data_IF_570961522837
#
_entry.id   IF_570961522837
#
_cell.length_a   1.000
_cell.length_b   1.000
_cell.length_c   1.000
_cell.angle_alpha   90.00
_cell.angle_beta   90.00
_cell.angle_gamma   90.00
#
_symmetry.space_group_name_H-M   'P 1'
#
loop_
_entity.id
_entity.type
_entity.pdbx_description
1 polymer ?
#
# COMPACT_ATOMS: atom_id res chain seq x y z
N UNK A 1 2.36 15.79 -33.78
CA UNK A 1 3.00 15.63 -32.87
C UNK A 1 1.52 15.04 -31.84
N UNK A 2 1.49 13.81 -31.35
CA UNK A 2 -0.18 13.27 -30.47
C UNK A 2 0.39 13.31 -29.75
N UNK A 3 -0.60 13.93 -28.45
CA UNK A 3 -0.40 13.69 -27.32
C UNK A 3 -1.34 12.51 -26.84
N UNK A 4 -1.02 11.25 -26.10
CA UNK A 4 -1.99 10.39 -25.80
C UNK A 4 -1.80 10.43 -24.36
N UNK A 5 -3.36 10.81 -23.77
CA UNK A 5 -3.18 10.81 -22.63
C UNK A 5 -3.60 9.07 -21.39
N UNK A 6 -3.05 8.91 -20.47
CA UNK A 6 -3.36 7.72 -19.96
C UNK A 6 -4.16 8.12 -18.73
N UNK A 7 -5.03 7.19 -18.60
CA UNK A 7 -6.15 7.18 -17.14
C UNK A 7 -4.58 6.52 -16.12
N UNK A 8 -4.78 7.12 -15.02
CA UNK A 8 -4.54 6.20 -13.86
C UNK A 8 -5.33 5.74 -12.99
N UNK A 9 -5.10 4.63 -12.24
CA UNK A 9 -6.41 4.30 -11.14
C UNK A 9 -5.97 4.56 -9.68
N UNK A 10 -6.77 5.14 -9.19
CA UNK A 10 -6.61 5.23 -7.30
C UNK A 10 -7.87 4.69 -7.13
N UNK A 11 -7.95 3.38 -6.59
CA UNK A 11 -9.27 2.79 -6.12
C UNK A 11 -9.37 2.68 -4.41
N UNK A 12 -10.18 2.66 -3.91
CA UNK A 12 -10.55 2.80 -2.66
C UNK A 12 -11.82 1.84 -2.63
N UNK A 13 -11.19 1.15 -1.03
CA UNK A 13 -12.48 -0.13 -0.91
C UNK A 13 -12.20 -0.09 0.69
N UNK A 14 -13.38 -0.51 1.47
CA UNK A 14 -13.77 -0.69 2.82
C UNK A 14 -13.40 -2.32 3.21
N UNK A 15 -12.32 -2.52 4.39
CA UNK A 15 -12.53 -4.25 4.81
C UNK A 15 -13.85 -4.31 5.40
N UNK A 16 -14.44 -5.25 5.04
CA UNK A 16 -15.66 -5.53 5.90
C UNK A 16 -15.15 -5.67 7.32
N UNK A 17 -14.57 -6.40 8.07
CA UNK A 17 -14.21 -6.93 9.26
C UNK A 17 -13.23 -5.93 9.74
N UNK A 18 -13.59 -5.01 9.65
CA UNK A 18 -12.14 -3.55 9.50
C UNK A 18 -12.18 -3.72 11.31
N UNK A 19 -13.56 -3.64 12.16
CA UNK A 19 -13.40 -3.32 13.36
C UNK A 19 -12.80 -4.64 14.26
N UNK A 20 -12.99 -5.71 13.87
CA UNK A 20 -12.57 -6.93 14.42
C UNK A 20 -10.94 -6.88 14.30
N UNK A 21 -10.41 -6.60 12.87
CA UNK A 21 -9.11 -6.60 12.93
C UNK A 21 -8.38 -5.76 13.09
N UNK A 22 -8.93 -4.61 13.07
CA UNK A 22 -7.63 -3.70 13.03
C UNK A 22 -7.30 -3.25 14.68
N UNK A 23 -7.59 -3.63 15.73
CA UNK A 23 -7.33 -3.53 17.14
C UNK A 23 -6.10 -4.44 16.99
N UNK A 24 -6.17 -5.71 16.49
CA UNK A 24 -5.10 -6.68 16.23
C UNK A 24 -4.04 -6.57 15.29
N UNK A 25 -4.04 -5.99 14.07
CA UNK A 25 -3.38 -5.21 13.32
C UNK A 25 -2.07 -3.83 13.95
N UNK A 26 -3.45 -3.08 14.52
CA UNK A 26 -2.32 -2.19 15.59
C UNK A 26 -1.68 -3.15 16.59
N UNK A 27 -1.88 -3.93 17.25
CA UNK A 27 -0.80 -4.49 18.02
C UNK A 27 0.17 -5.14 17.57
N UNK A 28 -0.08 -5.61 16.06
CA UNK A 28 1.27 -6.13 15.69
C UNK A 28 1.67 -5.13 15.18
N UNK A 29 1.79 -3.88 14.46
CA UNK A 29 2.82 -2.62 13.75
C UNK A 29 3.30 -2.36 15.23
N UNK A 30 2.83 -2.66 16.23
CA UNK A 30 3.28 -1.55 18.09
C UNK A 30 4.40 -2.74 18.50
N UNK A 31 4.28 -3.94 18.17
CA UNK A 31 5.59 -4.57 18.64
C UNK A 31 6.47 -5.15 17.73
N UNK A 32 6.57 -4.57 16.56
CA UNK A 32 7.43 -5.15 15.33
C UNK A 32 8.08 -3.58 14.81
N UNK A 33 7.31 -2.49 15.53
CA UNK A 33 8.44 -1.53 14.90
C UNK A 33 9.23 -1.16 15.09
N UNK A 34 10.52 -0.44 14.69
CA UNK A 34 11.67 -0.44 14.25
C UNK A 34 12.15 0.98 14.03
N UNK A 35 13.24 1.64 15.21
CA UNK A 35 13.14 3.00 15.08
C UNK A 35 14.38 3.42 13.53
N UNK A 36 15.26 2.45 13.52
CA UNK A 36 16.53 2.29 12.28
C UNK A 36 15.89 1.84 11.19
N UNK A 37 16.73 2.53 10.23
CA UNK A 37 16.81 2.33 8.91
C UNK A 37 15.61 2.46 7.85
N UNK A 38 14.85 3.77 8.34
CA UNK A 38 13.90 3.96 6.93
C UNK A 38 14.32 4.68 6.31
N UNK A 39 14.39 4.29 4.94
CA UNK A 39 14.35 5.10 4.06
C UNK A 39 14.67 6.23 4.01
N UNK A 40 15.08 7.33 3.67
CA UNK A 40 15.00 8.83 3.92
C UNK A 40 13.69 9.67 3.60
N UNK A 41 12.80 9.30 2.86
CA UNK A 41 11.94 9.96 2.46
C UNK A 41 10.92 9.20 3.96
N UNK A 42 11.44 7.98 4.73
CA UNK A 42 9.93 7.96 5.36
C UNK A 42 10.19 8.62 6.77
N UNK A 43 9.86 9.44 7.47
CA UNK A 43 9.71 9.98 8.57
C UNK A 43 8.80 9.70 9.56
N UNK A 44 8.70 8.50 9.57
CA UNK A 44 7.77 7.48 10.45
C UNK A 44 8.01 6.08 10.99
N UNK A 45 7.52 5.57 12.25
CA UNK A 45 7.87 4.28 12.39
C UNK A 45 7.62 3.28 12.06
N UNK A 46 8.46 1.96 11.07
CA UNK A 46 7.86 1.39 10.42
C UNK A 46 8.24 0.20 10.96
N UNK A 47 7.65 -0.73 10.78
CA UNK A 47 8.23 -2.24 10.63
C UNK A 47 9.33 -2.34 9.51
N UNK A 48 9.64 -4.23 9.74
CA UNK A 48 10.85 -4.38 8.62
C UNK A 48 9.82 -4.64 7.45
N UNK A 49 10.07 -4.79 6.70
CA UNK A 49 9.32 -5.15 5.09
C UNK A 49 8.56 -6.52 4.70
N UNK A 50 8.46 -7.45 6.09
CA UNK A 50 8.21 -8.52 5.79
C UNK A 50 7.11 -8.72 6.90
N UNK A 51 5.64 -8.04 7.17
CA UNK A 51 5.00 -8.07 7.82
C UNK A 51 3.80 -9.04 7.38
N UNK A 52 4.06 -9.52 6.01
CA UNK A 52 3.31 -10.15 5.85
C UNK A 52 4.05 -11.54 5.68
N UNK A 53 5.24 -12.26 7.36
CA UNK A 53 5.01 -13.11 7.38
C UNK A 53 4.21 -13.19 9.06
N UNK A 54 3.14 -12.18 9.36
CA UNK A 54 2.35 -12.26 10.46
C UNK A 54 1.43 -12.70 10.15
N UNK A 55 0.70 -13.99 10.90
CA UNK A 55 -0.40 -14.70 10.87
C UNK A 55 -1.70 -13.74 10.90
N UNK A 56 -1.57 -12.60 12.11
CA UNK A 56 -2.61 -11.90 12.01
C UNK A 56 -2.97 -11.02 10.86
N UNK A 57 -1.94 -10.70 9.79
CA UNK A 57 -2.22 -10.43 8.63
C UNK A 57 -2.60 -10.58 7.70
N UNK A 58 -2.68 -12.24 7.33
CA UNK A 58 -3.37 -13.23 6.32
C UNK A 58 -4.61 -12.80 6.11
N UNK A 59 -5.28 -12.80 6.72
CA UNK A 59 -6.86 -12.51 6.16
C UNK A 59 -6.90 -10.76 5.45
N UNK A 60 -6.01 -10.04 6.04
CA UNK A 60 -6.08 -8.86 5.37
C UNK A 60 -5.30 -8.65 3.99
N UNK A 61 -4.63 -9.88 4.02
CA UNK A 61 -3.60 -9.87 2.69
C UNK A 61 -4.67 -10.33 1.70
N UNK A 62 -5.22 -11.64 1.96
CA UNK A 62 -5.77 -12.27 1.14
C UNK A 62 -6.36 -11.22 0.44
N UNK A 63 -7.60 -10.62 1.25
CA UNK A 63 -8.88 -10.08 0.90
C UNK A 63 -8.05 -8.50 -0.54
N UNK A 64 -6.91 -8.45 0.02
CA UNK A 64 -6.02 -7.55 -0.80
C UNK A 64 -5.90 -7.46 -2.37
N UNK A 65 -5.11 -9.57 -1.90
CA UNK A 65 -4.61 -10.01 -3.36
C UNK A 65 -5.94 -10.59 -4.49
N UNK A 66 -6.96 -10.66 -3.50
CA UNK A 66 -8.53 -10.49 -4.47
C UNK A 66 -8.89 -9.97 -4.76
N UNK A 67 -8.67 -8.32 -3.93
CA UNK A 67 -9.60 -7.17 -5.00
C UNK A 67 -8.36 -7.08 -5.85
N UNK A 68 -7.15 -7.26 -6.02
CA UNK A 68 -5.77 -6.83 -7.32
C UNK A 68 -6.28 -7.95 -8.40
N UNK A 69 -6.89 -9.22 -8.01
CA UNK A 69 -7.11 -9.70 -9.06
C UNK A 69 -8.52 -9.67 -9.59
N UNK A 70 -9.49 -9.02 -8.99
CA UNK A 70 -10.33 -8.79 -9.60
C UNK A 70 -10.39 -7.70 -10.49
N UNK A 71 -10.04 -6.55 -9.98
CA UNK A 71 -10.24 -5.12 -10.59
C UNK A 71 -9.13 -4.73 -11.58
N UNK A 72 -8.09 -5.11 -11.71
CA UNK A 72 -6.81 -5.19 -12.64
C UNK A 72 -6.78 -6.11 -13.15
N UNK A 73 -6.95 -7.37 -13.27
CA UNK A 73 -6.95 -8.66 -14.34
C UNK A 73 -8.02 -8.16 -14.96
N UNK A 74 -9.46 -8.28 -14.15
CA UNK A 74 -10.49 -8.06 -15.10
C UNK A 74 -10.70 -7.40 -16.51
N UNK A 75 -9.55 -6.39 -16.52
CA UNK A 75 -9.44 -5.25 -17.65
C UNK A 75 -7.94 -5.86 -18.21
N UNK A 76 -7.47 -6.54 -18.30
CA UNK A 76 -6.31 -7.66 -18.82
C UNK A 76 -6.92 -8.03 -19.90
N UNK A 77 -6.81 -7.64 -21.21
CA UNK A 77 -7.73 -8.66 -22.15
C UNK A 77 -6.68 -9.89 -22.34
N UNK A 78 -7.53 -11.02 -22.24
CA UNK A 78 -7.27 -12.54 -21.63
C UNK A 78 -5.65 -12.47 -21.04
N UNK A 79 -5.95 -12.57 -19.32
CA UNK A 79 -5.05 -13.35 -18.91
C UNK A 79 -4.34 -14.07 -19.03
N UNK A 80 -3.63 -14.79 -19.57
CA UNK A 80 -2.72 -15.83 -19.68
C UNK A 80 -2.95 -16.85 -18.27
N UNK A 81 -2.80 -17.79 -18.46
CA UNK A 81 -2.65 -18.48 -17.34
C UNK A 81 -2.16 -18.80 -16.54
N UNK A 82 -0.90 -17.74 -16.50
CA UNK A 82 0.22 -17.62 -16.19
C UNK A 82 0.76 -15.82 -15.79
N UNK A 83 -0.42 -14.78 -15.39
CA UNK A 83 -0.57 -13.76 -15.06
C UNK A 83 -0.64 -14.05 -13.41
N UNK A 84 0.22 -13.85 -12.65
CA UNK A 84 0.03 -13.07 -11.70
C UNK A 84 1.13 -12.22 -10.87
N UNK A 85 0.26 -11.63 -9.75
CA UNK A 85 1.03 -10.56 -9.02
C UNK A 85 1.54 -11.44 -7.77
N UNK A 86 2.67 -11.03 -7.30
CA UNK A 86 3.23 -11.57 -6.08
C UNK A 86 3.12 -10.32 -5.10
N UNK A 87 2.98 -10.20 -3.86
CA UNK A 87 3.45 -9.51 -2.55
C UNK A 87 4.68 -9.06 -2.53
N UNK A 88 5.88 -8.42 -2.94
CA UNK A 88 7.01 -8.55 -2.55
C UNK A 88 7.51 -7.39 -1.47
N UNK A 89 7.13 -6.55 -0.94
CA UNK A 89 6.84 -5.80 0.20
C UNK A 89 5.70 -5.78 1.41
N UNK A 90 5.49 -5.43 2.63
CA UNK A 90 4.57 -5.42 3.11
C UNK A 90 5.31 -4.69 4.50
N UNK A 91 4.83 -3.49 5.23
CA UNK A 91 5.11 -3.42 6.28
C UNK A 91 4.11 -2.27 6.99
N UNK A 92 4.23 -2.21 8.32
CA UNK A 92 3.21 -1.08 8.59
C UNK A 92 4.18 0.37 8.87
N UNK A 93 3.14 0.76 9.48
CA UNK A 93 3.44 2.38 9.73
C UNK A 93 2.86 2.88 10.80
N UNK A 94 3.36 3.32 11.85
CA UNK A 94 2.71 4.13 13.25
C UNK A 94 3.81 5.34 12.60
N UNK A 95 2.49 6.61 12.80
CA UNK A 95 2.94 8.05 12.12
C UNK A 95 2.32 8.58 13.89
N UNK A 96 3.54 9.58 14.29
CA UNK A 96 3.27 10.36 15.22
C UNK A 96 3.15 11.96 14.63
N UNK A 97 2.63 12.66 15.66
CA UNK A 97 2.53 14.31 15.57
C UNK A 97 3.93 15.03 14.72
N UNK A 98 3.55 15.12 13.58
CA UNK A 98 4.46 15.76 13.08
C UNK A 98 5.29 15.21 11.70
N UNK A 99 5.30 13.83 11.71
CA UNK A 99 5.84 12.51 10.96
C UNK A 99 5.12 12.95 9.30
N UNK A 100 5.82 12.22 8.51
CA UNK A 100 5.47 12.67 6.99
C UNK A 100 6.01 11.59 6.06
N UNK A 101 5.82 11.55 4.78
CA UNK A 101 5.98 10.71 4.53
C UNK A 101 7.03 11.29 2.72
N UNK A 102 7.78 12.05 2.54
CA UNK A 102 8.16 12.67 1.05
C UNK A 102 7.76 12.27 0.08
N UNK A 103 7.64 13.13 -1.02
CA UNK A 103 6.82 12.33 -2.67
C UNK A 103 7.91 11.34 -2.92
N UNK A 104 7.71 10.39 -3.17
CA UNK A 104 8.25 9.27 -3.97
C UNK A 104 7.06 8.03 -4.57
N UNK A 105 7.68 7.29 -5.54
CA UNK A 105 7.09 6.32 -5.78
C UNK A 105 7.68 4.96 -5.32
N UNK A 106 6.96 3.61 -6.02
CA UNK A 106 7.67 2.42 -5.62
C UNK A 106 7.54 1.23 -6.90
N UNK A 107 8.26 1.90 -7.99
CA UNK A 107 9.05 1.51 -9.18
C UNK A 107 9.85 0.96 -8.76
N UNK A 108 10.16 -0.50 -8.96
CA UNK A 108 9.52 -0.98 -10.49
C UNK A 108 8.35 -2.07 -10.12
N UNK A 109 7.88 -1.94 -8.78
CA UNK A 109 6.15 -2.75 -8.37
C UNK A 109 6.00 -2.17 -9.51
N UNK A 110 4.77 -3.10 -9.57
CA UNK A 110 2.98 -2.56 -10.39
C UNK A 110 1.96 -2.17 -10.02
N UNK A 111 1.73 -2.79 -8.36
CA UNK A 111 0.17 -2.16 -8.31
C UNK A 111 1.33 -1.80 -6.53
N UNK A 112 0.45 -0.79 -5.89
CA UNK A 112 1.20 -0.51 -4.21
C UNK A 112 -0.68 -0.14 -3.94
N UNK A 113 -0.38 -0.30 -2.12
CA UNK A 113 -1.64 -0.32 -1.44
C UNK A 113 -0.97 0.34 -0.18
N UNK A 114 -2.19 1.10 0.29
CA UNK A 114 -2.01 1.38 1.66
C UNK A 114 -2.99 1.08 2.15
N UNK A 115 -3.34 0.36 3.82
CA UNK A 115 -4.81 0.08 4.44
C UNK A 115 -4.58 0.79 5.55
N UNK A 116 -5.77 1.47 5.95
CA UNK A 116 -5.62 1.81 7.30
C UNK A 116 -6.30 1.71 8.47
N UNK A 117 -5.74 1.52 9.41
CA UNK A 117 -5.90 0.78 10.49
C UNK A 117 -6.35 1.61 11.46
N UNK A 118 -5.65 2.73 11.68
CA UNK A 118 -6.00 3.65 12.84
C UNK A 118 -6.13 4.72 13.03
N UNK A 119 -6.74 5.88 12.67
CA UNK A 119 -6.91 6.79 12.23
C UNK A 119 -7.45 8.31 12.62
N UNK A 120 -6.78 9.14 13.71
CA UNK A 120 -7.27 9.87 13.99
C UNK A 120 -8.42 10.61 13.04
N UNK A 121 -9.42 11.29 13.55
CA UNK A 121 -10.05 12.27 13.11
C UNK A 121 -9.20 13.74 12.53
N UNK A 122 -9.20 14.03 11.09
CA UNK A 122 -8.83 14.94 10.65
C UNK A 122 -7.72 14.85 10.04
N UNK A 123 -6.97 13.59 10.66
CA UNK A 123 -5.78 13.06 9.99
C UNK A 123 -5.09 13.25 8.17
N UNK A 124 -4.13 13.37 8.05
CA UNK A 124 -3.26 14.44 7.15
C UNK A 124 -4.02 13.33 5.73
N UNK A 125 -4.29 13.64 4.67
CA UNK A 125 -4.70 12.71 3.55
C UNK A 125 -3.33 12.14 2.50
N UNK A 126 -3.53 10.69 2.24
CA UNK A 126 -2.39 10.76 1.15
C UNK A 126 -2.97 11.53 0.20
N UNK A 127 -1.70 12.33 -0.95
CA UNK A 127 -1.74 13.24 -1.67
C UNK A 127 -0.63 12.60 -2.81
N UNK A 128 -1.57 11.88 -3.84
CA UNK A 128 -1.12 12.06 -5.85
C UNK A 128 -0.58 13.27 -5.89
N UNK A 129 0.79 13.59 -6.13
CA UNK A 129 1.21 14.78 -6.45
C UNK A 129 1.28 15.32 -7.79
N UNK A 130 1.14 14.59 -8.83
CA UNK A 130 1.23 14.93 -10.21
C UNK A 130 -0.86 15.44 -10.40
N UNK A 131 -1.25 14.65 -9.71
CA UNK A 131 -3.19 14.81 -9.92
C UNK A 131 -3.39 15.62 -9.06
N UNK A 132 -2.98 16.10 -7.91
CA UNK A 132 -3.08 16.70 -6.87
C UNK A 132 -4.43 16.02 -6.22
N UNK A 133 -4.78 14.43 -6.72
CA UNK A 133 -6.02 14.18 -5.57
C UNK A 133 -5.56 13.36 -4.47
N UNK A 134 -6.38 13.95 -3.27
CA UNK A 134 -6.12 13.42 -2.26
C UNK A 134 -6.99 12.49 -1.57
N UNK A 135 -6.61 11.38 -0.98
CA UNK A 135 -7.76 10.69 -0.49
C UNK A 135 -7.62 10.64 1.14
N UNK A 136 -8.83 11.10 1.54
CA UNK A 136 -8.82 11.22 3.03
C UNK A 136 -8.75 9.98 3.58
N UNK A 137 -8.05 9.21 4.99
CA UNK A 137 -7.88 8.57 5.80
C UNK A 137 -9.04 8.33 6.58
N UNK A 138 -9.32 6.77 6.38
CA UNK A 138 -10.58 6.27 7.47
C UNK A 138 -9.99 4.62 8.02
N UNK A 139 -10.29 4.56 9.23
CA UNK A 139 -9.83 3.00 9.27
C UNK A 139 -10.57 2.30 8.70
N UNK A 140 -10.43 1.13 8.44
CA UNK A 140 -10.64 0.20 7.19
C UNK A 140 -10.36 0.48 5.98
N UNK A 141 -10.24 1.48 5.40
CA UNK A 141 -9.88 1.92 3.82
C UNK A 141 -8.63 1.69 3.34
N UNK A 142 -9.12 0.58 2.51
CA UNK A 142 -8.13 0.19 1.49
C UNK A 142 -7.80 1.47 0.05
N UNK A 143 -6.57 1.97 -0.22
CA UNK A 143 -6.52 2.63 -1.29
C UNK A 143 -5.20 1.34 -2.10
N UNK A 144 -5.61 1.51 -3.44
CA UNK A 144 -4.79 0.39 -4.22
C UNK A 144 -4.65 1.78 -5.50
N UNK A 145 -3.53 1.62 -6.22
CA UNK A 145 -2.84 1.89 -6.92
C UNK A 145 -1.83 1.68 -8.01
N UNK A 146 -1.50 2.27 -9.10
CA UNK A 146 -0.09 1.63 -9.85
C UNK A 146 1.10 2.34 -9.01
N UNK A 147 1.91 1.38 -8.54
CA UNK A 147 3.19 1.94 -8.11
C UNK A 147 4.02 2.88 -8.68
N UNK A 148 4.14 3.66 -10.06
CA UNK A 148 4.71 4.94 -10.52
C UNK A 148 3.95 5.95 -9.99
N UNK A 149 2.78 5.74 -9.30
CA UNK A 149 2.31 7.02 -9.12
C UNK A 149 2.80 7.76 -7.53
N UNK A 150 3.14 9.11 -8.13
CA UNK A 150 3.81 10.02 -7.05
C UNK A 150 3.00 10.91 -6.28
N UNK A 151 3.57 10.13 -4.64
CA UNK A 151 2.36 10.47 -3.84
C UNK A 151 3.48 10.95 -2.86
N UNK A 152 3.01 11.59 -1.80
CA UNK A 152 3.34 11.91 -0.16
C UNK A 152 2.18 12.15 0.53
N UNK A 153 3.01 11.37 1.97
CA UNK A 153 2.01 11.87 3.34
C UNK A 153 2.05 13.55 3.98
N UNK A 154 1.60 14.20 4.11
CA UNK A 154 1.76 15.52 4.61
C UNK A 154 2.37 15.26 6.22
N UNK A 155 2.62 16.33 6.72
CA UNK A 155 3.19 16.23 8.30
C UNK A 155 1.57 16.05 9.37
N UNK A 156 1.51 15.06 9.50
CA UNK A 156 0.53 14.32 11.06
C UNK A 156 0.34 14.91 11.32
N UNK A 157 -1.39 14.82 11.69
CA UNK A 157 -1.93 16.15 12.36
C UNK A 157 -1.80 15.82 14.29
N UNK A 158 -1.87 14.20 14.21
CA UNK A 158 -2.32 13.90 15.73
C UNK A 158 -1.17 12.34 15.60
N UNK A 159 -1.01 11.90 16.79
CA UNK A 159 -0.57 10.72 17.39
C UNK A 159 -1.27 9.55 16.95
N UNK A 160 -0.45 8.10 16.81
CA UNK A 160 -1.64 6.69 16.78
C UNK A 160 -2.18 6.84 15.39
N UNK A 161 -1.92 7.66 14.46
CA UNK A 161 -2.40 6.82 12.92
C UNK A 161 -1.41 5.63 12.20
N UNK A 162 -2.00 4.47 12.33
CA UNK A 162 -1.41 3.41 11.63
C UNK A 162 -2.19 2.68 10.79
N UNK A 163 -0.71 2.52 9.98
CA UNK A 163 -1.35 2.20 8.42
C UNK A 163 -0.17 0.74 7.97
N UNK A 164 -1.06 0.27 7.30
CA UNK A 164 -0.23 -1.27 6.33
C UNK A 164 -0.18 -1.02 5.12
N UNK A 165 1.00 -0.86 4.52
CA UNK A 165 1.88 -0.64 2.86
C UNK A 165 2.51 -1.62 2.71
N UNK A 166 1.97 -2.21 1.07
CA UNK A 166 3.09 -3.45 0.46
C UNK A 166 2.50 -3.03 -1.12
N UNK A 167 3.55 -3.55 -1.68
CA UNK A 167 3.64 -3.60 -2.91
C UNK A 167 4.08 -5.13 -3.83
N UNK A 168 2.91 -4.91 -4.83
CA UNK A 168 3.23 -6.17 -5.94
C UNK A 168 3.70 -6.18 -7.00
N UNK A 169 4.38 -7.05 -7.22
CA UNK A 169 4.79 -7.28 -8.55
C UNK A 169 4.24 -8.29 -9.80
N UNK A 170 4.60 -8.11 -10.90
CA UNK A 170 4.39 -9.38 -11.93
C UNK A 170 5.42 -10.28 -11.31
N UNK A 171 5.15 -11.74 -11.40
CA UNK A 171 5.53 -13.07 -11.09
C UNK A 171 5.20 -13.39 -12.32
N UNK A 172 6.53 -13.44 -13.41
CA UNK A 172 6.02 -14.74 -14.87
C UNK A 172 6.49 -15.59 -13.92
N UNK A 173 5.81 -17.08 -14.96
CA UNK A 173 6.51 -18.49 -14.95
C UNK A 173 7.81 -18.53 -14.46
N UNK A 174 8.42 -18.79 -13.52
CA UNK A 174 9.61 -20.05 -13.62
C UNK A 174 10.17 -20.05 -14.84
N UNK A 175 10.76 -19.74 -15.88
CA UNK A 175 11.05 -20.41 -17.04
C UNK A 175 11.80 -20.06 -18.55
N UNK A 176 11.35 -18.38 -18.89
CA UNK A 176 12.15 -17.99 -19.38
C UNK A 176 12.83 -16.71 -19.60
N UNK A 177 13.64 -16.50 -18.47
CA UNK A 177 14.23 -15.55 -19.08
C UNK A 177 15.92 -16.17 -19.44
N UNK A 178 16.03 -17.18 -20.55
CA UNK A 178 16.95 -17.60 -20.77
C UNK A 178 17.96 -16.18 -20.74
N UNK A 179 19.34 -17.26 -20.49
CA UNK A 179 20.55 -17.12 -20.30
C UNK A 179 21.14 -16.16 -21.60
N UNK A 180 21.54 -14.99 -22.07
CA UNK A 180 22.00 -14.24 -23.38
C UNK A 180 23.28 -14.21 -22.04
#
# INVERSE_FOLDING_TARGET
MTWVRETLEVLEFYYPFADKINPILQGVIERKEKKESNPSQIKAMTTLWDLDGEKEVQPLLKWITDILFIEFLGHVPRPTRNTYFKLVECWGIHYKKGDCIDQHDHAPSQYSFTYYVNVPKGSSPLVFTTSKHKVIPKPGKLVMFESRLQHKVPPCKFDDRFAIAGNFRHAGEKGTYGRG
#
